data_IF_183008912660
#
_entry.id   IF_183008912660
#
_cell.length_a   1.000
_cell.length_b   1.000
_cell.length_c   1.000
_cell.angle_alpha   90.00
_cell.angle_beta   90.00
_cell.angle_gamma   90.00
#
_symmetry.space_group_name_H-M   'P 1'
#
loop_
_entity.id
_entity.type
_entity.pdbx_description
1 polymer ?
#
# COMPACT_ATOMS: atom_id res chain seq x y z
N UNK A 1 24.00 -2.48 -33.55
CA UNK A 1 24.22 -3.79 -32.63
C UNK A 1 23.15 -3.49 -31.18
N UNK A 2 23.50 -2.61 -30.25
CA UNK A 2 22.97 -2.46 -29.16
C UNK A 2 21.02 -2.93 -29.16
N UNK A 3 20.43 -2.09 -29.95
CA UNK A 3 18.95 -1.98 -30.36
C UNK A 3 18.50 -3.18 -30.92
N UNK A 4 19.04 -3.99 -31.10
CA UNK A 4 18.76 -5.32 -32.10
C UNK A 4 18.76 -6.18 -31.05
N UNK A 5 19.82 -6.19 -29.89
CA UNK A 5 19.84 -6.86 -29.35
C UNK A 5 19.26 -6.90 -27.66
N UNK A 6 18.51 -5.71 -27.48
CA UNK A 6 17.28 -5.34 -26.09
C UNK A 6 15.80 -5.82 -26.97
N UNK A 7 16.20 -5.67 -28.30
CA UNK A 7 14.52 -5.81 -28.54
C UNK A 7 14.26 -7.79 -29.02
N UNK A 8 15.45 -8.51 -29.18
CA UNK A 8 15.65 -9.77 -29.33
C UNK A 8 15.39 -10.40 -27.55
N UNK A 9 16.21 -9.69 -26.78
CA UNK A 9 16.14 -9.79 -25.13
C UNK A 9 14.43 -10.06 -24.89
N UNK A 10 13.46 -8.81 -24.84
CA UNK A 10 12.05 -8.34 -24.83
C UNK A 10 11.53 -9.37 -25.75
N UNK A 11 11.79 -10.04 -26.93
CA UNK A 11 11.09 -10.99 -27.87
C UNK A 11 11.48 -12.25 -26.77
N UNK A 12 12.29 -12.46 -26.39
CA UNK A 12 12.54 -13.95 -25.23
C UNK A 12 11.98 -13.94 -23.84
N UNK A 13 11.32 -12.60 -23.70
CA UNK A 13 10.94 -12.46 -22.19
C UNK A 13 9.28 -12.72 -22.53
N UNK A 14 8.87 -12.42 -24.06
CA UNK A 14 7.43 -12.71 -24.23
C UNK A 14 7.36 -14.23 -24.31
N UNK A 15 8.17 -15.00 -24.99
CA UNK A 15 7.82 -16.11 -25.12
C UNK A 15 7.29 -17.46 -24.04
N UNK A 16 8.30 -16.57 -22.71
CA UNK A 16 8.10 -17.23 -21.30
C UNK A 16 6.73 -17.11 -20.61
N UNK A 17 6.24 -15.83 -21.15
CA UNK A 17 5.06 -15.72 -20.18
C UNK A 17 3.63 -16.76 -20.60
N UNK A 18 3.86 -17.08 -21.93
CA UNK A 18 2.15 -17.82 -22.20
C UNK A 18 2.78 -19.57 -21.66
N UNK A 19 3.64 -20.05 -21.26
CA UNK A 19 4.08 -21.05 -21.06
C UNK A 19 3.20 -21.52 -19.46
N UNK A 20 2.69 -20.48 -18.60
CA UNK A 20 2.57 -21.36 -16.95
C UNK A 20 1.38 -19.92 -16.86
N UNK A 21 0.58 -19.71 -17.53
CA UNK A 21 -0.85 -19.14 -17.35
C UNK A 21 -1.89 -19.85 -16.40
N UNK A 22 -1.54 -19.60 -14.89
CA UNK A 22 -2.52 -20.24 -13.91
C UNK A 22 -3.75 -18.98 -13.71
N UNK A 23 -4.78 -19.65 -14.39
CA UNK A 23 -6.13 -19.52 -14.27
C UNK A 23 -6.47 -18.83 -12.81
N UNK A 24 -6.03 -17.69 -12.04
CA UNK A 24 -6.11 -17.52 -10.88
C UNK A 24 -6.27 -16.00 -10.89
N UNK A 25 -7.72 -15.59 -11.07
CA UNK A 25 -8.56 -14.51 -11.18
C UNK A 25 -8.84 -14.29 -9.69
N UNK A 26 -8.30 -13.45 -8.70
CA UNK A 26 -9.49 -13.02 -7.63
C UNK A 26 -9.63 -11.13 -6.88
N UNK A 27 -10.36 -11.35 -6.89
CA UNK A 27 -10.71 -9.94 -6.01
C UNK A 27 -10.43 -10.48 -4.68
N UNK A 28 -9.35 -9.03 -3.94
CA UNK A 28 -9.45 -8.89 -2.14
C UNK A 28 -9.89 -7.89 -1.86
N UNK A 29 -10.76 -7.70 -0.35
CA UNK A 29 -10.45 -6.34 -0.21
C UNK A 29 -10.88 -6.68 1.71
N UNK A 30 -10.28 -5.24 1.77
CA UNK A 30 -9.89 -5.63 3.38
C UNK A 30 -9.92 -3.78 3.92
N UNK A 31 -9.68 -3.94 5.29
CA UNK A 31 -9.60 -2.71 6.20
C UNK A 31 -8.32 -2.67 7.20
N UNK A 32 -8.08 -1.73 7.33
CA UNK A 32 -6.70 -1.69 8.38
C UNK A 32 -6.65 -0.44 9.43
N UNK A 33 -6.01 -0.50 10.50
CA UNK A 33 -5.56 0.78 11.30
C UNK A 33 -4.40 0.55 11.19
N UNK A 34 -3.83 2.00 11.46
CA UNK A 34 -2.43 2.10 10.86
C UNK A 34 -2.25 2.84 12.35
N UNK A 35 -1.00 3.36 13.01
CA UNK A 35 -0.23 4.01 13.32
C UNK A 35 1.04 4.84 12.38
N UNK A 36 1.66 6.11 12.74
CA UNK A 36 2.25 6.92 11.47
C UNK A 36 3.62 6.85 12.14
N UNK A 37 4.74 6.80 11.65
CA UNK A 37 6.17 6.60 11.93
C UNK A 37 6.97 8.60 11.53
N UNK A 38 7.65 8.81 12.57
CA UNK A 38 9.04 9.58 12.04
C UNK A 38 8.19 10.76 11.90
N UNK A 39 8.23 11.86 11.38
CA UNK A 39 8.03 13.03 11.29
C UNK A 39 6.42 13.39 10.91
N UNK A 40 5.64 12.61 10.40
CA UNK A 40 4.00 11.89 10.32
C UNK A 40 3.54 11.24 11.26
N UNK A 41 4.49 11.00 12.45
CA UNK A 41 3.86 11.31 13.94
C UNK A 41 3.61 12.57 14.29
N UNK A 42 3.68 13.47 14.17
CA UNK A 42 4.08 14.95 14.93
C UNK A 42 2.68 15.81 14.20
N UNK A 43 2.17 14.62 12.96
CA UNK A 43 0.83 15.81 12.42
C UNK A 43 -0.44 14.46 12.52
N UNK A 44 -0.13 13.25 12.76
CA UNK A 44 -0.93 12.24 13.70
C UNK A 44 -0.53 11.03 13.94
N UNK A 45 -1.41 10.53 14.77
CA UNK A 45 -1.16 9.37 15.19
C UNK A 45 -1.93 7.76 14.73
N UNK A 46 -2.93 8.10 14.78
CA UNK A 46 -3.91 6.80 13.91
C UNK A 46 -4.39 7.16 12.85
N UNK A 47 -5.05 5.70 12.13
CA UNK A 47 -5.49 5.95 11.14
C UNK A 47 -6.14 4.95 11.05
N UNK A 48 -7.26 4.96 9.77
CA UNK A 48 -7.97 3.77 9.12
C UNK A 48 -7.91 3.43 7.94
N UNK A 49 -7.94 2.33 7.24
CA UNK A 49 -8.11 2.29 5.84
C UNK A 49 -9.14 1.17 5.10
N UNK A 50 -8.68 1.55 3.90
CA UNK A 50 -10.13 0.01 2.97
C UNK A 50 -9.10 -0.26 2.26
N UNK A 51 -8.23 -1.41 1.68
CA UNK A 51 -7.58 -1.77 0.57
C UNK A 51 -8.45 -2.68 -0.25
N UNK A 52 -8.18 -2.81 -1.62
CA UNK A 52 -8.88 -3.18 -3.08
C UNK A 52 -7.99 -3.60 -4.06
N UNK A 53 -7.76 -4.98 -4.32
CA UNK A 53 -6.88 -5.62 -4.78
C UNK A 53 -7.66 -6.27 -6.16
N UNK A 54 -6.83 -6.44 -7.18
CA UNK A 54 -7.21 -7.63 -8.14
C UNK A 54 -5.57 -8.18 -8.48
N UNK A 55 -5.98 -9.16 -8.02
CA UNK A 55 -4.87 -10.75 -8.41
C UNK A 55 -5.20 -11.20 -9.49
N UNK A 56 -3.83 -11.41 -10.40
CA UNK A 56 -3.63 -12.25 -11.44
C UNK A 56 -2.13 -12.77 -10.82
N UNK A 57 -2.67 -14.79 -11.18
CA UNK A 57 -1.53 -15.67 -10.69
C UNK A 57 -0.76 -15.41 -11.83
N UNK A 58 0.41 -15.37 -11.74
CA UNK A 58 1.38 -15.69 -13.02
C UNK A 58 2.02 -16.88 -13.23
N UNK A 59 2.33 -17.67 -11.89
CA UNK A 59 2.50 -18.74 -11.55
C UNK A 59 2.34 -19.60 -10.17
N UNK A 60 2.50 -20.72 -9.85
CA UNK A 60 1.74 -21.28 -8.25
C UNK A 60 2.17 -20.38 -7.33
N UNK A 61 3.24 -19.45 -7.35
CA UNK A 61 4.47 -19.14 -6.72
C UNK A 61 3.96 -17.22 -6.57
N UNK A 62 3.52 -16.60 -7.47
CA UNK A 62 3.79 -15.60 -7.80
C UNK A 62 2.17 -14.99 -8.19
N UNK A 63 1.48 -14.05 -7.73
CA UNK A 63 0.70 -12.64 -8.06
C UNK A 63 1.34 -11.39 -8.62
N UNK A 64 0.53 -11.03 -9.47
CA UNK A 64 0.46 -9.33 -9.88
C UNK A 64 -0.61 -8.75 -9.42
N UNK A 65 -0.48 -7.34 -9.84
CA UNK A 65 -2.03 -6.86 -9.53
C UNK A 65 -1.68 -5.46 -9.10
N UNK A 66 -3.43 -5.02 -9.60
CA UNK A 66 -3.61 -3.59 -9.01
C UNK A 66 -4.06 -3.44 -7.69
N UNK A 67 -3.58 -2.51 -6.99
CA UNK A 67 -3.86 -2.15 -5.42
C UNK A 67 -4.78 -1.11 -5.74
N UNK A 68 -5.23 -0.74 -4.67
CA UNK A 68 -6.23 1.04 -5.00
C UNK A 68 -6.74 0.99 -3.14
N UNK A 69 -7.21 1.97 -2.57
CA UNK A 69 -7.78 1.98 -1.52
C UNK A 69 -7.94 3.80 -0.96
N UNK A 70 -8.45 3.73 0.49
CA UNK A 70 -8.67 4.84 1.03
C UNK A 70 -7.69 5.16 2.67
N UNK A 71 -7.04 5.74 2.58
CA UNK A 71 -6.06 5.58 4.40
C UNK A 71 -6.45 7.12 4.63
N UNK A 72 -7.29 6.90 5.87
CA UNK A 72 -7.59 8.31 6.67
C UNK A 72 -6.66 8.17 7.61
N UNK A 73 -5.87 9.32 8.10
CA UNK A 73 -5.48 9.63 9.02
C UNK A 73 -5.88 10.84 10.09
N UNK A 74 -6.21 10.58 11.64
CA UNK A 74 -6.89 11.50 12.12
C UNK A 74 -5.56 12.15 12.83
N UNK A 75 -5.52 14.00 12.19
CA UNK A 75 -5.05 14.84 12.92
C UNK A 75 -5.05 15.08 14.40
N UNK A 76 -3.66 15.29 14.47
CA UNK A 76 -3.35 15.57 16.16
C UNK A 76 -3.92 16.80 16.44
N UNK A 77 -4.39 17.65 17.89
CA UNK A 77 -4.60 18.90 18.02
C UNK A 77 -3.40 19.44 18.79
N UNK A 78 -3.26 20.66 18.39
CA UNK A 78 -1.98 20.99 19.08
C UNK A 78 -2.27 22.20 19.65
N UNK A 79 -1.46 21.98 21.10
CA UNK A 79 -2.46 22.91 22.55
C UNK A 79 -0.52 23.94 22.66
N UNK A 80 -1.09 25.01 22.14
CA UNK A 80 -0.07 26.41 22.54
C UNK A 80 -0.15 27.49 23.37
N UNK A 81 0.78 27.02 24.38
CA UNK A 81 0.35 28.09 25.78
C UNK A 81 0.85 29.45 25.34
N UNK A 82 0.21 29.99 25.55
CA UNK A 82 0.17 31.72 25.24
C UNK A 82 -0.14 32.55 26.48
N UNK A 83 1.06 32.15 27.48
CA UNK A 83 1.06 33.04 28.73
C UNK A 83 0.08 32.79 29.61
N UNK A 84 -1.50 33.18 30.20
CA UNK A 84 -2.16 32.66 30.78
C UNK A 84 -3.44 32.18 29.88
N UNK A 85 -3.17 31.75 28.94
CA UNK A 85 -4.09 30.84 28.08
C UNK A 85 -3.77 30.15 27.28
N UNK A 86 -4.47 29.04 27.65
CA UNK A 86 -3.81 28.11 25.96
C UNK A 86 -4.59 28.13 25.02
N UNK A 87 -4.48 27.88 23.63
CA UNK A 87 -4.78 28.22 22.12
C UNK A 87 -5.02 26.37 22.23
N UNK A 88 -5.60 25.60 21.50
CA UNK A 88 -5.94 24.53 20.89
C UNK A 88 -5.76 24.49 19.29
N UNK A 89 -4.90 24.72 18.76
CA UNK A 89 -4.67 24.51 16.87
C UNK A 89 -5.65 23.18 16.64
N UNK A 90 -6.54 22.58 15.91
CA UNK A 90 -7.12 21.76 15.44
C UNK A 90 -6.33 21.39 14.40
N UNK A 91 -5.45 19.74 14.64
CA UNK A 91 -4.86 19.20 13.41
C UNK A 91 -5.42 18.70 12.26
N UNK A 92 -5.36 19.02 11.53
CA UNK A 92 -5.98 18.60 9.85
C UNK A 92 -5.60 17.24 9.89
N UNK A 93 -6.91 16.76 9.38
CA UNK A 93 -7.24 14.75 8.95
C UNK A 93 -6.21 15.14 7.87
N UNK A 94 -5.53 13.87 7.52
CA UNK A 94 -4.67 13.38 6.47
C UNK A 94 -5.12 12.13 5.58
N UNK A 95 -5.58 12.23 4.21
CA UNK A 95 -6.11 11.38 2.93
C UNK A 95 -5.31 11.15 2.09
N UNK A 96 -5.15 9.76 1.67
CA UNK A 96 -4.71 9.37 0.74
C UNK A 96 -5.54 8.43 -0.09
N UNK A 97 -5.40 8.26 -1.30
CA UNK A 97 -5.97 7.22 -2.11
C UNK A 97 -4.59 6.81 -3.11
N UNK A 98 -3.98 5.63 -2.96
CA UNK A 98 -3.02 4.88 -3.65
C UNK A 98 -3.58 4.31 -4.77
N UNK A 99 -3.37 4.46 -5.87
CA UNK A 99 -2.85 3.78 -6.93
C UNK A 99 -1.56 2.82 -7.40
N UNK A 100 -1.64 1.79 -7.25
CA UNK A 100 -0.38 0.97 -7.30
C UNK A 100 -0.44 -0.37 -8.06
N UNK A 101 0.76 -1.11 -8.83
CA UNK A 101 0.91 -2.45 -9.09
C UNK A 101 1.74 -2.68 -8.04
N UNK A 102 1.44 -4.11 -7.67
CA UNK A 102 2.09 -4.63 -7.16
C UNK A 102 2.23 -6.28 -7.08
N UNK A 103 3.01 -6.58 -6.07
CA UNK A 103 3.43 -8.29 -6.40
C UNK A 103 3.19 -8.97 -5.07
N UNK A 104 2.87 -10.12 -5.39
CA UNK A 104 2.94 -11.38 -4.01
C UNK A 104 3.64 -12.39 -4.39
N UNK A 105 4.78 -12.75 -3.25
CA UNK A 105 5.09 -14.13 -3.66
C UNK A 105 4.74 -15.17 -2.51
N UNK A 106 4.21 -16.33 -2.65
CA UNK A 106 3.60 -17.24 -1.72
C UNK A 106 4.66 -18.56 -1.27
N UNK A 107 5.66 -18.26 -0.45
CA UNK A 107 6.47 -19.49 -0.11
C UNK A 107 6.08 -20.72 0.67
N UNK A 108 4.87 -20.42 0.76
CA UNK A 108 3.87 -21.25 1.61
C UNK A 108 2.18 -21.29 1.33
N UNK A 109 1.62 -21.75 1.95
CA UNK A 109 0.19 -22.12 1.03
C UNK A 109 -0.62 -20.84 2.03
N UNK A 110 -0.03 -20.69 3.13
CA UNK A 110 -0.59 -19.78 4.60
C UNK A 110 0.17 -18.11 4.89
N UNK A 111 1.69 -17.96 4.07
CA UNK A 111 2.35 -17.22 4.28
C UNK A 111 2.44 -16.55 2.45
N UNK A 112 2.60 -15.21 2.53
CA UNK A 112 2.60 -14.39 1.32
C UNK A 112 3.39 -13.14 2.08
N UNK A 113 4.21 -12.37 0.67
CA UNK A 113 4.98 -11.28 1.39
C UNK A 113 5.02 -10.56 -0.41
N UNK A 114 5.32 -9.19 -0.49
CA UNK A 114 5.48 -8.52 -1.09
C UNK A 114 5.54 -7.26 -1.10
N UNK A 115 4.95 -6.25 -1.96
CA UNK A 115 5.08 -4.77 -2.27
C UNK A 115 4.22 -4.53 -3.14
N UNK A 116 3.45 -2.90 -2.68
CA UNK A 116 2.63 -2.13 -4.12
C UNK A 116 3.91 -1.36 -3.94
N UNK A 117 3.89 -0.28 -5.00
CA UNK A 117 4.64 0.54 -5.90
C UNK A 117 3.41 1.17 -6.50
N UNK A 118 3.52 2.36 -6.26
CA UNK A 118 2.55 3.09 -7.42
C UNK A 118 2.84 4.62 -6.73
N UNK A 119 1.70 5.87 -7.10
CA UNK A 119 1.55 7.08 -5.96
C UNK A 119 -0.11 7.18 -5.66
N UNK A 120 -0.04 8.03 -4.14
CA UNK A 120 -0.80 7.94 -3.44
C UNK A 120 -1.20 9.54 -3.63
N UNK A 121 -2.57 9.76 -4.16
CA UNK A 121 -3.52 10.98 -4.28
C UNK A 121 -3.64 11.65 -3.12
N UNK A 122 -3.31 12.87 -2.65
CA UNK A 122 -3.90 13.53 -1.76
C UNK A 122 -5.15 13.67 -1.95
N UNK A 123 -6.28 13.67 -0.98
CA UNK A 123 -7.78 13.91 -1.04
C UNK A 123 -8.23 15.06 -0.54
N UNK A 124 -7.41 15.95 0.50
CA UNK A 124 -7.71 16.72 0.87
C UNK A 124 -6.66 18.01 0.77
N UNK A 125 -7.42 19.43 0.70
CA UNK A 125 -6.36 20.33 0.26
C UNK A 125 -5.38 20.72 0.66
N UNK A 126 -5.29 20.31 2.13
CA UNK A 126 -3.54 20.31 2.78
C UNK A 126 -2.56 19.03 2.52
N UNK A 127 -3.05 17.81 1.67
CA UNK A 127 -2.19 16.80 1.37
C UNK A 127 -1.63 16.54 0.09
N UNK A 128 -0.84 16.86 -0.15
CA UNK A 128 0.08 17.00 -1.37
C UNK A 128 0.42 15.37 -1.70
N UNK A 129 0.22 15.00 -3.21
CA UNK A 129 0.32 13.32 -3.36
C UNK A 129 1.68 13.09 -3.28
N UNK A 130 2.51 11.62 -3.67
CA UNK A 130 3.38 11.61 -3.49
C UNK A 130 3.67 9.97 -3.90
N UNK A 131 5.14 9.82 -4.60
CA UNK A 131 5.69 8.27 -4.52
C UNK A 131 5.25 7.49 -3.44
N UNK A 132 4.23 5.86 -3.83
CA UNK A 132 3.72 5.61 -2.73
C UNK A 132 4.35 3.75 -3.08
N UNK A 133 4.82 3.42 -1.65
CA UNK A 133 5.40 2.38 -1.63
C UNK A 133 4.61 1.29 -0.36
N UNK A 134 4.72 -0.01 -0.26
CA UNK A 134 3.86 -0.58 0.78
C UNK A 134 4.53 -1.98 0.43
N UNK A 135 5.77 -2.58 1.58
CA UNK A 135 6.15 -3.52 1.74
C UNK A 135 5.04 -4.65 2.26
N UNK A 136 4.81 -6.24 2.29
CA UNK A 136 3.33 -6.33 2.88
C UNK A 136 3.88 -7.75 3.31
N UNK A 137 3.16 -8.34 4.46
CA UNK A 137 3.02 -9.27 5.26
C UNK A 137 1.92 -10.15 5.08
N UNK A 138 1.59 -11.25 5.06
CA UNK A 138 0.28 -11.71 5.43
C UNK A 138 0.15 -13.61 5.25
N UNK A 139 -1.06 -13.38 6.56
CA UNK A 139 -0.62 -14.78 7.04
C UNK A 139 -2.45 -14.76 6.71
N UNK A 140 -2.78 -16.46 6.01
CA UNK A 140 -3.66 -16.76 5.88
C UNK A 140 -4.61 -17.40 6.74
N UNK A 141 -5.73 -17.11 6.96
CA UNK A 141 -6.46 -17.68 8.23
C UNK A 141 -6.84 -18.22 7.76
N UNK A 142 -7.24 -18.25 6.42
CA UNK A 142 -8.64 -19.37 6.15
C UNK A 142 -8.81 -19.31 4.65
N UNK A 143 -9.19 -20.00 3.62
CA UNK A 143 -9.25 -19.81 2.05
C UNK A 143 -10.05 -18.71 1.74
N UNK A 144 -10.68 -17.71 2.54
CA UNK A 144 -11.13 -16.55 2.40
C UNK A 144 -10.78 -15.30 2.81
N UNK A 145 -9.75 -15.46 4.04
CA UNK A 145 -9.11 -14.12 4.64
C UNK A 145 -7.84 -14.53 5.25
N UNK A 146 -7.55 -13.35 5.55
CA UNK A 146 -5.86 -13.15 5.53
C UNK A 146 -5.87 -12.10 6.93
N UNK A 147 -4.73 -12.31 7.57
CA UNK A 147 -4.16 -11.03 8.16
C UNK A 147 -3.24 -10.62 7.70
N UNK A 148 -3.23 -9.13 7.23
CA UNK A 148 -2.19 -8.31 6.34
C UNK A 148 -1.38 -6.73 7.38
N UNK A 149 -0.70 -7.18 7.00
CA UNK A 149 1.00 -6.14 7.83
C UNK A 149 1.31 -5.78 6.69
N UNK A 150 1.92 -4.28 6.85
CA UNK A 150 2.37 -3.13 6.22
C UNK A 150 3.43 -2.35 6.87
N UNK A 151 4.31 -1.80 5.72
CA UNK A 151 5.15 -0.66 5.96
C UNK A 151 4.60 0.33 5.21
N UNK A 152 4.00 1.09 5.58
CA UNK A 152 3.01 2.28 3.96
C UNK A 152 4.34 3.40 4.11
N UNK A 153 5.07 4.01 2.89
CA UNK A 153 5.75 5.02 2.86
C UNK A 153 4.81 5.97 1.32
N UNK A 154 4.53 6.74 1.53
CA UNK A 154 4.25 8.33 0.50
C UNK A 154 5.61 9.65 0.65
N UNK A 155 6.01 9.60 -0.36
CA UNK A 155 7.13 10.01 -0.07
C UNK A 155 6.33 11.64 -1.20
N UNK A 156 6.60 12.79 -0.55
CA UNK A 156 6.08 14.14 -0.98
C UNK A 156 6.93 15.17 -0.39
N UNK A 157 7.28 15.01 -1.91
CA UNK A 157 9.14 16.25 -2.24
C UNK A 157 10.01 16.00 -1.88
N UNK A 158 10.59 16.39 0.06
CA UNK A 158 12.00 16.29 0.82
C UNK A 158 11.17 15.40 2.31
N UNK A 159 10.04 15.28 2.25
CA UNK A 159 9.11 14.47 3.72
C UNK A 159 8.68 13.18 3.44
N UNK A 160 8.73 12.45 3.82
CA UNK A 160 8.29 10.94 3.84
C UNK A 160 7.12 11.00 4.95
N UNK A 161 4.97 10.83 4.37
CA UNK A 161 4.39 9.94 5.44
C UNK A 161 4.81 8.97 5.63
N UNK A 162 5.00 8.77 6.35
CA UNK A 162 5.49 7.02 7.01
C UNK A 162 4.48 6.37 8.00
N UNK A 163 3.86 5.00 7.58
CA UNK A 163 3.20 4.37 8.80
C UNK A 163 3.18 2.87 8.91
N UNK A 164 3.06 2.21 10.00
CA UNK A 164 2.84 0.66 9.99
C UNK A 164 0.88 0.41 9.81
N UNK A 165 1.07 -0.73 9.50
CA UNK A 165 -0.78 -1.39 9.31
C UNK A 165 -0.58 -2.54 9.62
N UNK A 166 -1.88 -3.16 9.64
CA UNK A 166 -2.47 -4.11 10.75
C UNK A 166 -3.55 -4.50 10.35
N UNK A 167 -4.18 -5.21 9.46
CA UNK A 167 -5.76 -5.28 9.23
C UNK A 167 -6.12 -7.36 8.78
N UNK A 168 -7.02 -6.79 8.18
CA UNK A 168 -7.91 -8.20 7.73
C UNK A 168 -8.31 -7.92 6.03
N UNK A 169 -7.76 -8.69 5.49
CA UNK A 169 -8.62 -9.01 4.29
C UNK A 169 -9.28 -9.99 3.69
N UNK A 170 -9.87 -10.02 2.92
CA UNK A 170 -11.06 -10.93 2.47
C UNK A 170 -11.20 -11.42 0.92
N UNK A 171 -10.86 -12.48 0.55
CA UNK A 171 -11.08 -13.23 -1.13
C UNK A 171 -12.28 -13.16 -1.46
N UNK A 172 -12.70 -12.87 -2.35
CA UNK A 172 -14.25 -13.06 -3.42
C UNK A 172 -13.89 -13.32 -4.68
#
# INVERSE_FOLDING_TARGET
>A
MRKHILFSFFMLLSYQIMAQYVDRSFFKAGFHASTTLGDAADFANLGIGLDLYQHWGISKKFDLGLATGVQYYFGLDSTIDVGPTAVTVRGEDTVFLPLAGFFRFYPTKSINFGGDIGYALGLNESTDGGFYYRPTLSFDLSPSSALNFSYAGVVIEDNTWTSITGGVIFRF
#
